data_IF_584460072346
#
_entry.id   IF_584460072346
#
_cell.length_a   1.000
_cell.length_b   1.000
_cell.length_c   1.000
_cell.angle_alpha   90.00
_cell.angle_beta   90.00
_cell.angle_gamma   90.00
#
_symmetry.space_group_name_H-M   'P 1'
#
loop_
_entity.id
_entity.type
_entity.pdbx_description
1 polymer ?
#
# COMPACT_ATOMS: atom_id res chain seq x y z
N UNK A 1 -3.14 -18.87 -10.23
CA UNK A 1 -3.91 -18.77 -8.91
C UNK A 1 -2.96 -18.21 -8.04
N UNK A 2 -2.40 -16.66 -8.46
CA UNK A 2 -1.83 -15.87 -7.31
C UNK A 2 -2.63 -15.54 -6.03
N UNK A 3 -2.69 -15.80 -5.24
CA UNK A 3 -3.59 -15.57 -4.21
C UNK A 3 -2.86 -14.26 -3.18
N UNK A 4 -2.88 -13.09 -3.04
CA UNK A 4 -2.60 -12.18 -2.39
C UNK A 4 -1.90 -12.63 -0.70
N UNK A 5 -1.08 -12.58 -0.96
CA UNK A 5 -0.42 -12.82 0.51
C UNK A 5 -0.60 -11.52 1.53
N UNK A 6 -1.67 -11.92 2.41
CA UNK A 6 -1.90 -10.76 4.04
C UNK A 6 -0.69 -11.36 5.21
N UNK A 7 0.36 -12.07 4.92
CA UNK A 7 1.16 -12.42 5.91
C UNK A 7 2.03 -11.09 6.41
N UNK A 8 2.04 -10.96 7.33
CA UNK A 8 3.01 -9.85 8.04
C UNK A 8 4.29 -10.14 7.36
N UNK A 9 4.66 -9.77 6.02
CA UNK A 9 6.42 -9.40 5.84
C UNK A 9 6.65 -8.58 6.21
N UNK A 10 6.56 -7.52 7.00
CA UNK A 10 7.27 -6.60 7.92
C UNK A 10 7.95 -7.07 8.58
N UNK A 11 9.16 -7.12 8.78
CA UNK A 11 9.81 -6.89 10.26
C UNK A 11 9.70 -5.47 11.83
N UNK A 12 9.64 -4.54 10.92
CA UNK A 12 8.71 -3.74 11.93
C UNK A 12 7.86 -2.72 11.41
N UNK A 13 6.66 -2.88 11.44
CA UNK A 13 5.53 -2.68 10.95
C UNK A 13 5.09 -0.97 11.06
N UNK A 14 5.42 -1.09 12.47
CA UNK A 14 5.15 0.15 13.34
C UNK A 14 6.06 1.38 13.21
N UNK A 15 7.43 0.95 12.90
CA UNK A 15 8.78 2.31 12.62
C UNK A 15 8.09 2.57 10.94
N UNK A 16 7.63 1.34 10.22
CA UNK A 16 7.23 1.65 8.54
C UNK A 16 6.10 3.03 8.85
N UNK A 17 5.20 2.70 10.09
CA UNK A 17 4.36 3.57 9.71
C UNK A 17 4.44 5.30 10.33
N UNK A 18 5.61 5.07 11.45
CA UNK A 18 5.79 6.27 11.87
C UNK A 18 7.00 6.97 10.98
N UNK A 19 7.69 6.30 9.82
CA UNK A 19 8.18 6.73 8.95
C UNK A 19 7.37 7.49 7.89
N UNK A 20 6.28 6.69 7.41
CA UNK A 20 5.45 7.25 6.60
C UNK A 20 4.38 8.58 7.28
N UNK A 21 3.84 8.26 8.22
CA UNK A 21 3.01 9.34 8.98
C UNK A 21 4.43 10.85 9.51
N UNK A 22 5.49 10.97 9.59
CA UNK A 22 6.23 11.33 9.50
C UNK A 22 6.75 12.21 8.26
N UNK A 23 6.70 11.66 6.78
CA UNK A 23 6.59 11.92 5.60
C UNK A 23 5.28 12.75 5.26
N UNK A 24 4.43 12.29 5.23
CA UNK A 24 3.35 12.97 5.21
C UNK A 24 3.30 14.45 6.31
N UNK A 25 3.75 14.21 7.31
CA UNK A 25 3.46 15.68 8.37
C UNK A 25 4.10 17.29 7.81
N UNK A 26 3.15 17.95 7.08
CA UNK A 26 3.38 19.27 6.41
C UNK A 26 3.25 18.86 5.21
N UNK A 27 2.61 17.99 4.55
CA UNK A 27 2.06 18.11 3.22
C UNK A 27 0.74 18.35 3.31
N UNK A 28 0.50 19.81 2.37
CA UNK A 28 -1.51 19.49 1.95
C UNK A 28 -1.88 18.20 1.28
N UNK A 29 -2.94 18.14 0.95
CA UNK A 29 -3.82 17.47 0.52
C UNK A 29 -3.43 16.29 -0.54
N UNK A 30 -3.03 18.00 -1.71
CA UNK A 30 -2.98 17.65 -3.26
C UNK A 30 -1.18 17.00 -3.01
N UNK A 31 -0.44 17.11 -2.08
CA UNK A 31 1.04 16.92 -2.47
C UNK A 31 0.71 15.22 -1.68
N UNK A 32 0.14 14.56 -0.60
CA UNK A 32 -0.10 14.06 0.28
C UNK A 32 -0.72 12.47 -1.12
N UNK A 33 -1.92 13.23 -1.64
CA UNK A 33 -1.95 12.28 -2.65
C UNK A 33 -1.18 12.05 -3.62
N UNK A 34 -0.14 12.67 -3.89
CA UNK A 34 0.73 12.62 -5.33
C UNK A 34 1.87 11.92 -4.79
N UNK A 35 2.33 12.05 -3.27
CA UNK A 35 3.02 11.31 -2.38
C UNK A 35 2.19 9.23 -2.49
N UNK A 36 1.63 9.63 -1.84
CA UNK A 36 0.51 8.17 -1.94
C UNK A 36 0.85 7.31 -2.95
N UNK A 37 0.39 8.19 -4.33
CA UNK A 37 0.37 7.43 -5.40
C UNK A 37 1.61 7.35 -5.94
N UNK A 38 2.85 7.93 -5.84
CA UNK A 38 3.72 7.33 -6.19
C UNK A 38 4.26 5.79 -5.65
N UNK A 39 4.27 6.32 -4.26
CA UNK A 39 4.71 4.98 -3.03
C UNK A 39 3.76 3.71 -3.61
N UNK A 40 2.49 4.04 -3.84
CA UNK A 40 1.75 2.84 -4.29
C UNK A 40 2.62 1.92 -5.87
N UNK A 41 2.42 2.75 -6.69
CA UNK A 41 3.38 2.50 -7.77
C UNK A 41 4.97 1.63 -7.58
N UNK A 42 5.51 2.36 -6.61
CA UNK A 42 6.59 1.49 -6.18
C UNK A 42 6.56 0.07 -5.76
N UNK A 43 5.55 0.56 -4.73
CA UNK A 43 5.63 -1.14 -3.95
C UNK A 43 4.83 -1.89 -4.63
N UNK A 44 3.70 -1.36 -5.90
CA UNK A 44 3.40 -2.67 -6.99
C UNK A 44 4.51 -2.86 -8.13
N UNK A 45 5.52 -2.21 -8.51
CA UNK A 45 6.28 -2.74 -9.08
C UNK A 45 7.57 -3.55 -8.20
N UNK A 46 7.48 -3.64 -6.66
CA UNK A 46 8.43 -4.40 -6.50
C UNK A 46 7.13 -6.17 -5.95
N UNK A 47 5.96 -5.87 -5.66
CA UNK A 47 5.62 -6.89 -5.88
C UNK A 47 5.53 -7.78 -7.05
N UNK A 48 5.34 -7.26 -7.98
CA UNK A 48 5.64 -7.27 -9.61
C UNK A 48 4.23 -8.53 -10.19
N UNK A 49 3.64 -8.67 -9.15
CA UNK A 49 2.14 -9.55 -9.91
C UNK A 49 1.20 -9.10 -10.02
N UNK A 50 0.74 -8.61 -11.38
CA UNK A 50 -0.68 -8.29 -11.64
C UNK A 50 -1.64 -8.62 -11.10
N UNK A 51 -1.82 -9.84 -10.53
CA UNK A 51 -2.95 -10.90 -10.34
C UNK A 51 -3.47 -10.08 -8.77
N UNK A 52 -2.33 -10.69 -8.31
CA UNK A 52 -2.21 -10.09 -6.57
C UNK A 52 -2.55 -8.81 -6.44
N UNK A 53 -2.12 -7.94 -7.74
CA UNK A 53 -2.08 -6.24 -7.35
C UNK A 53 -4.01 -5.75 -7.74
N UNK A 54 -4.27 -6.25 -8.72
CA UNK A 54 -6.08 -6.38 -8.82
C UNK A 54 -6.89 -7.15 -7.87
N UNK A 55 -6.08 -8.44 -7.54
CA UNK A 55 -7.07 -8.60 -5.98
C UNK A 55 -6.83 -7.58 -4.66
N UNK A 56 -5.93 -6.81 -4.75
CA UNK A 56 -5.77 -6.16 -3.51
C UNK A 56 -6.46 -4.61 -3.73
N UNK A 57 -6.28 -4.29 -4.98
CA UNK A 57 -7.74 -2.90 -5.34
C UNK A 57 -9.15 -3.44 -5.29
N UNK A 58 -9.52 -4.70 -5.45
CA UNK A 58 -10.71 -5.03 -4.94
C UNK A 58 -11.11 -5.31 -3.18
N UNK A 59 -9.82 -5.83 -2.52
CA UNK A 59 -10.04 -5.50 -0.94
C UNK A 59 -9.74 -4.08 -0.45
N UNK A 60 -9.30 -3.23 -1.11
CA UNK A 60 -9.00 -1.73 -0.62
C UNK A 60 -10.79 -1.15 -0.99
N UNK A 61 -11.27 -1.52 -2.01
CA UNK A 61 -11.96 -0.64 -2.38
C UNK A 61 -13.27 -1.08 -0.97
N UNK A 62 -13.46 -2.10 -0.57
CA UNK A 62 -14.65 -2.53 0.59
C UNK A 62 -15.06 -3.83 -0.08
N UNK A 63 -14.98 -4.27 -1.20
CA UNK A 63 -15.25 -5.49 -2.03
C UNK A 63 -14.69 -6.82 -0.79
N UNK A 64 -14.91 -6.76 -0.05
CA UNK A 64 -14.50 -8.00 1.06
C UNK A 64 -15.70 -8.24 2.11
N UNK A 65 -16.95 -8.74 1.41
CA UNK A 65 -17.33 -9.85 1.94
C UNK A 65 -16.71 -10.85 2.41
N UNK A 66 -16.14 -11.40 3.52
CA UNK A 66 -15.58 -12.90 3.53
C UNK A 66 -15.09 -13.62 3.12
#
# INVERSE_FOLDING_TARGET
MSRLDLSPRLTAPDAFLAALTERLRGLDEAETRAFSARLILLLANQVGDQAALEEALEIAAGGQEA
#
